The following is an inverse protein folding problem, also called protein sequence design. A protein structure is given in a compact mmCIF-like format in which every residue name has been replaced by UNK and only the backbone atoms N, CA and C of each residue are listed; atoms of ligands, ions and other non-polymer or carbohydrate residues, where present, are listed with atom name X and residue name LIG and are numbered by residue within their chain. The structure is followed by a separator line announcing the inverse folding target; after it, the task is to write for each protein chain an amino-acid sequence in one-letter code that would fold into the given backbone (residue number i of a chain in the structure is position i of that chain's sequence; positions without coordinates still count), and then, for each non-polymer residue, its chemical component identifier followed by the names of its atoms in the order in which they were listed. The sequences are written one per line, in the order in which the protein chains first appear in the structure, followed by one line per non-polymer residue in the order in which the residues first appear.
data_IF_316349983661
#
_entry.id   IF_316349983661
#
_cell.length_a   1.000
_cell.length_b   1.000
_cell.length_c   1.000
_cell.angle_alpha   90.00
_cell.angle_beta   90.00
_cell.angle_gamma   90.00
#
_symmetry.space_group_name_H-M   'P 1'
#
loop_
_entity.id
_entity.type
_entity.pdbx_description
1 polymer ?
#
# COMPACT_ATOMS: atom_id res chain seq x y z
N UNK A 1 -33.67 -5.06 -14.92
CA UNK A 1 -32.17 -5.27 -15.44
C UNK A 1 -30.88 -4.26 -14.69
N UNK A 2 -30.66 -4.78 -13.82
CA UNK A 2 -29.75 -4.00 -12.92
C UNK A 2 -28.04 -3.77 -13.70
N UNK A 3 -28.18 -2.56 -14.33
CA UNK A 3 -26.90 -1.89 -14.72
C UNK A 3 -25.91 -1.94 -13.33
N UNK A 4 -25.09 -2.60 -13.02
CA UNK A 4 -24.37 -2.35 -12.21
C UNK A 4 -22.88 -1.59 -12.51
N UNK A 5 -22.91 -0.57 -12.18
CA UNK A 5 -22.29 0.41 -12.69
C UNK A 5 -20.70 0.61 -13.17
N UNK A 6 -20.22 0.74 -14.03
CA UNK A 6 -18.63 1.06 -14.29
C UNK A 6 -17.76 2.07 -13.64
N UNK A 7 -18.63 2.66 -12.45
CA UNK A 7 -17.68 3.46 -11.65
C UNK A 7 -17.25 3.09 -10.79
N UNK A 8 -17.39 2.11 -10.39
CA UNK A 8 -16.78 1.53 -9.04
C UNK A 8 -15.09 0.69 -9.23
N UNK A 9 -15.13 0.61 -10.38
CA UNK A 9 -13.77 0.07 -11.06
C UNK A 9 -12.80 1.48 -11.26
N UNK A 10 -13.19 2.11 -11.70
CA UNK A 10 -12.12 3.72 -11.55
C UNK A 10 -11.70 3.79 -10.67
N UNK A 11 -12.83 4.31 -9.27
CA UNK A 11 -12.71 4.50 -7.76
C UNK A 11 -11.60 3.19 -7.02
N UNK A 12 -12.23 2.05 -6.77
CA UNK A 12 -10.77 1.05 -6.29
C UNK A 12 -9.57 0.94 -7.20
N UNK A 13 -9.18 1.78 -8.58
CA UNK A 13 -7.81 1.64 -9.11
C UNK A 13 -6.92 3.17 -8.46
N UNK A 14 -7.84 4.38 -8.64
CA UNK A 14 -7.81 5.11 -7.43
C UNK A 14 -7.15 5.22 -6.41
N UNK A 15 -8.35 4.60 -5.76
CA UNK A 15 -7.92 3.65 -4.46
C UNK A 15 -6.59 3.08 -3.81
N UNK A 16 -6.21 2.12 -4.85
CA UNK A 16 -4.98 1.36 -5.27
C UNK A 16 -3.53 2.40 -4.99
N UNK A 17 -3.74 3.31 -6.27
CA UNK A 17 -2.74 4.36 -6.21
C UNK A 17 -2.64 5.26 -5.14
N UNK A 18 -3.50 5.46 -4.79
CA UNK A 18 -3.18 6.79 -3.49
C UNK A 18 -2.76 5.71 -2.32
N UNK A 19 -3.10 4.20 -1.95
CA UNK A 19 -2.51 3.40 -0.88
C UNK A 19 -0.48 2.91 -1.49
N UNK A 20 -0.34 3.16 -2.62
CA UNK A 20 0.43 2.94 -3.44
C UNK A 20 1.90 4.16 -3.30
N UNK A 21 0.77 5.20 -3.59
CA UNK A 21 1.49 6.72 -2.74
C UNK A 21 2.08 6.52 -1.12
N UNK A 22 1.41 6.21 -0.54
CA UNK A 22 1.39 5.96 1.15
C UNK A 22 2.83 5.10 1.01
N UNK A 23 3.09 4.50 0.77
CA UNK A 23 3.61 2.77 1.33
C UNK A 23 5.06 3.71 -0.01
N UNK A 24 5.10 4.45 -0.33
CA UNK A 24 6.35 5.10 -0.92
C UNK A 24 6.91 5.94 -0.13
N UNK A 25 6.14 6.71 0.32
CA UNK A 25 6.55 8.05 1.51
C UNK A 25 7.15 7.31 2.55
N UNK A 26 6.20 5.92 3.23
CA UNK A 26 6.20 5.15 4.26
C UNK A 26 8.24 4.77 4.25
N UNK A 27 8.36 3.78 2.99
CA UNK A 27 10.03 3.66 2.53
C UNK A 27 10.96 5.09 2.64
N UNK A 28 10.55 5.83 1.96
CA UNK A 28 11.28 6.96 2.21
C UNK A 28 11.54 7.02 3.98
N UNK A 29 11.13 7.11 4.48
CA UNK A 29 10.53 7.43 6.03
C UNK A 29 11.84 6.26 6.87
N UNK A 30 11.60 5.42 6.34
CA UNK A 30 12.12 4.03 7.15
C UNK A 30 13.77 4.17 6.38
N UNK A 31 13.95 4.37 5.31
CA UNK A 31 15.67 4.85 4.73
C UNK A 31 16.03 6.18 5.32
N UNK A 32 15.54 6.77 5.49
CA UNK A 32 16.00 8.46 6.55
C UNK A 32 15.96 8.00 7.30
N UNK A 33 15.69 7.15 8.45
CA UNK A 33 15.51 6.71 9.88
C UNK A 33 16.54 5.43 9.50
N UNK A 34 16.73 4.86 8.70
CA UNK A 34 17.68 3.73 8.84
C UNK A 34 19.37 4.36 8.88
N UNK A 35 19.37 5.24 7.79
CA UNK A 35 20.55 6.27 7.58
C UNK A 35 20.93 6.74 8.55
N UNK A 36 20.11 6.86 10.07
CA UNK A 36 20.75 7.43 11.41
C UNK A 36 20.93 6.40 12.09
N UNK A 37 21.06 5.19 11.55
CA UNK A 37 21.21 3.96 12.69
C UNK A 37 22.46 3.60 13.45
N UNK A 38 22.93 4.24 14.47
CA UNK A 38 23.52 3.61 15.43
C UNK A 38 23.40 3.17 16.77
N UNK A 39 21.63 3.25 16.94
CA UNK A 39 21.18 2.82 18.22
C UNK A 39 20.02 2.04 17.97
N UNK A 40 20.06 1.52 18.97
CA UNK A 40 19.09 -0.30 18.32
C UNK A 40 17.89 0.31 18.84
N UNK A 41 17.30 1.35 19.56
CA UNK A 41 15.58 1.69 19.60
C UNK A 41 15.33 1.95 18.29
N UNK A 42 16.10 2.41 17.61
CA UNK A 42 15.36 2.92 16.11
C UNK A 42 15.06 1.96 15.27
N UNK A 43 15.99 0.39 15.50
CA UNK A 43 15.92 -0.74 14.37
C UNK A 43 14.24 -0.98 14.80
N UNK A 44 13.86 -1.44 15.82
CA UNK A 44 11.96 -1.54 15.99
C UNK A 44 11.38 -0.63 15.28
N UNK A 45 11.44 0.34 15.67
CA UNK A 45 10.60 1.42 14.48
C UNK A 45 10.56 1.16 12.94
N UNK A 46 11.98 1.17 12.71
CA UNK A 46 11.82 0.69 11.09
C UNK A 46 11.23 -0.80 10.93
N UNK A 47 11.62 -2.05 11.22
CA UNK A 47 10.89 -3.22 11.31
C UNK A 47 9.32 -2.68 11.11
N UNK A 48 8.61 -2.17 12.51
CA UNK A 48 7.24 -1.57 12.68
C UNK A 48 6.74 -1.01 11.31
N UNK A 49 7.24 -0.02 10.61
CA UNK A 49 6.77 0.74 9.78
C UNK A 49 7.12 -0.01 8.44
N UNK A 50 8.23 -1.37 8.07
CA UNK A 50 7.91 -1.97 7.71
C UNK A 50 6.93 -3.20 7.16
N UNK A 51 6.37 -3.62 8.88
CA UNK A 51 5.55 -4.60 8.46
C UNK A 51 3.86 -3.47 8.33
N UNK A 52 3.72 -2.15 8.23
CA UNK A 52 2.71 -1.62 8.40
C UNK A 52 2.70 -1.55 6.70
N UNK A 53 3.82 -1.56 5.75
CA UNK A 53 4.25 -1.88 4.54
C UNK A 53 3.88 -3.10 4.12
N UNK A 54 4.20 -3.81 4.19
CA UNK A 54 3.63 -5.24 3.67
C UNK A 54 2.17 -5.42 3.79
N UNK A 55 1.28 -4.98 4.72
CA UNK A 55 -0.44 -5.11 5.13
C UNK A 55 -0.88 -4.28 4.07
N UNK A 56 -0.36 -3.03 4.25
CA UNK A 56 -0.52 -2.39 2.70
C UNK A 56 -0.37 -2.78 1.62
N UNK A 57 0.69 -3.48 1.33
CA UNK A 57 0.90 -3.62 -0.27
C UNK A 57 0.35 -5.27 0.03
N UNK A 58 -0.39 -6.29 0.85
CA UNK A 58 -1.00 -7.02 0.57
C UNK A 58 -2.74 -6.44 0.13
N UNK A 59 -3.05 -5.48 0.97
CA UNK A 59 -4.15 -4.89 0.77
C UNK A 59 -4.83 -4.34 -0.89
N UNK A 60 -3.31 -3.66 -1.67
CA UNK A 60 -3.31 -3.32 -3.02
C UNK A 60 -3.48 -4.32 -4.03
N UNK A 61 -2.75 -5.94 -3.42
CA UNK A 61 -2.88 -7.06 -4.60
C UNK A 61 -3.95 -6.94 -4.38
N UNK A 62 -5.25 -7.08 -3.57
CA UNK A 62 -6.27 -7.81 -3.59
C UNK A 62 -7.13 -6.78 -3.99
N UNK A 63 -6.95 -5.67 -3.98
CA UNK A 63 -7.64 -4.64 -4.90
C UNK A 63 -7.27 -5.21 -6.58
N UNK A 64 -5.89 -5.22 -6.65
CA UNK A 64 -5.91 -5.39 -7.85
C UNK A 64 -6.17 -6.69 -8.95
N UNK A 65 -6.13 -7.59 -7.66
CA UNK A 65 -6.66 -8.77 -8.37
C UNK A 65 -8.16 -8.92 -8.33
N UNK A 66 -9.18 -8.77 -7.68
CA UNK A 66 -10.52 -8.07 -7.52
C UNK A 66 -10.95 -7.75 -9.41
N UNK A 67 -10.02 -6.61 -9.46
CA UNK A 67 -10.33 -5.28 -10.38
C UNK A 67 -9.91 -6.62 -11.42
N UNK A 68 -8.59 -7.23 -11.85
CA UNK A 68 -8.54 -8.12 -12.98
C UNK A 68 -9.36 -9.17 -13.00
N UNK A 69 -10.30 -9.91 -11.83
CA UNK A 69 -11.21 -10.46 -12.17
C UNK A 69 -12.74 -9.99 -12.50
N UNK A 70 -12.95 -8.94 -12.36
CA UNK A 70 -13.89 -8.16 -12.81
C UNK A 70 -14.17 -8.00 -14.22
N UNK A 71 -12.64 -7.86 -14.51
CA UNK A 71 -12.40 -6.94 -16.18
C UNK A 71 -12.15 -8.55 -17.07
N UNK A 72 -12.34 -9.93 -16.92
CA UNK A 72 -13.04 -11.07 -17.67
C UNK A 72 -14.07 -11.22 -17.74
#
# INVERSE_FOLDING_TARGET
MTHQAPDDFAGRVLDAQNLLSEIKHLNEAVFMAAHGLGQRDHMNAITTVADIIEKKLAEVEGILDAAREASR
#
